data_IF_164693196356
#
_entry.id   IF_164693196356
#
_cell.length_a   1.000
_cell.length_b   1.000
_cell.length_c   1.000
_cell.angle_alpha   90.00
_cell.angle_beta   90.00
_cell.angle_gamma   90.00
#
_symmetry.space_group_name_H-M   'P 1'
#
loop_
_entity.id
_entity.type
_entity.pdbx_description
1 polymer ?
#
# COMPACT_ATOMS: atom_id res chain seq x y z
N UNK A 1 -22.87 33.31 -3.42
CA UNK A 1 -22.28 34.01 -2.32
C UNK A 1 -23.77 33.10 -1.77
N UNK A 2 -24.09 31.95 -0.59
CA UNK A 2 -22.94 31.69 0.57
C UNK A 2 -23.27 30.08 0.32
N UNK A 3 -22.07 28.93 0.38
CA UNK A 3 -22.03 27.72 0.39
C UNK A 3 -22.70 28.25 2.15
N UNK A 4 -22.87 26.16 2.42
CA UNK A 4 -23.21 26.11 3.99
C UNK A 4 -23.04 24.57 3.74
N UNK A 5 -22.24 24.42 4.54
CA UNK A 5 -21.51 23.06 5.07
C UNK A 5 -22.38 21.96 5.11
N UNK A 6 -22.11 20.79 5.05
CA UNK A 6 -22.78 19.45 5.60
C UNK A 6 -21.42 18.37 5.97
N UNK A 7 -21.12 18.79 7.10
CA UNK A 7 -20.19 17.94 7.62
C UNK A 7 -20.93 16.46 7.98
N UNK A 8 -21.38 15.42 7.24
CA UNK A 8 -21.96 14.27 8.42
C UNK A 8 -21.15 13.69 9.64
N UNK A 9 -21.40 14.06 10.71
CA UNK A 9 -20.63 13.56 11.87
C UNK A 9 -19.99 12.07 11.83
N UNK A 10 -18.88 11.70 12.38
CA UNK A 10 -18.64 10.27 12.25
C UNK A 10 -19.31 9.96 13.56
N UNK A 11 -19.69 8.77 13.96
CA UNK A 11 -19.87 8.36 15.37
C UNK A 11 -18.71 8.02 15.87
N UNK A 12 -18.21 8.50 16.89
CA UNK A 12 -17.64 7.95 18.27
C UNK A 12 -17.57 6.33 18.65
N UNK A 13 -16.54 6.22 17.73
CA UNK A 13 -16.59 4.62 19.00
C UNK A 13 -15.39 3.96 17.78
N UNK A 14 -14.08 4.18 18.69
CA UNK A 14 -12.58 3.56 17.86
C UNK A 14 -11.33 4.22 19.05
N UNK A 15 -11.65 3.46 19.98
CA UNK A 15 -10.32 3.61 20.84
C UNK A 15 -9.16 3.63 20.06
N UNK A 16 -8.08 4.38 20.34
CA UNK A 16 -6.88 4.46 19.80
C UNK A 16 -5.79 3.50 19.59
N UNK A 17 -6.36 2.25 18.67
CA UNK A 17 -6.12 0.63 19.35
C UNK A 17 -4.81 0.02 17.98
N UNK A 18 -4.13 0.98 17.34
CA UNK A 18 -2.71 0.87 16.45
C UNK A 18 -1.77 0.84 17.15
N UNK A 19 -1.14 1.35 18.21
CA UNK A 19 0.13 1.44 18.60
C UNK A 19 0.18 0.66 20.15
N UNK A 20 -0.79 -0.20 20.47
CA UNK A 20 -0.51 -1.13 21.66
C UNK A 20 -1.48 -2.50 21.30
N UNK A 21 -0.15 -3.71 21.02
CA UNK A 21 -1.16 -4.85 20.82
C UNK A 21 -2.05 -5.32 22.11
N UNK A 22 -2.69 -6.41 21.86
CA UNK A 22 -2.86 -6.97 23.29
C UNK A 22 -2.13 -7.65 24.16
N UNK A 23 -2.03 -7.45 25.58
CA UNK A 23 -0.93 -8.20 26.20
C UNK A 23 -0.94 -9.46 25.89
N UNK A 24 0.64 -9.69 25.32
CA UNK A 24 0.76 -11.25 24.69
C UNK A 24 1.73 -11.40 23.69
N UNK A 25 2.37 -10.65 22.88
CA UNK A 25 2.78 -10.78 21.16
C UNK A 25 4.22 -9.97 21.47
N UNK A 26 5.45 -10.66 22.08
CA UNK A 26 6.40 -10.62 22.02
C UNK A 26 7.49 -9.90 21.37
N UNK A 27 6.81 -9.51 20.09
CA UNK A 27 7.89 -8.51 18.85
C UNK A 27 6.89 -7.62 18.43
N UNK A 28 7.70 -6.52 19.16
CA UNK A 28 7.55 -4.65 18.45
C UNK A 28 7.28 -5.04 17.19
N UNK A 29 6.06 -4.39 16.26
CA UNK A 29 6.66 -3.80 14.64
C UNK A 29 7.32 -3.53 14.55
N UNK A 30 8.60 -3.76 13.04
CA UNK A 30 9.28 -2.43 13.25
C UNK A 30 9.04 -1.46 12.54
N UNK A 31 9.73 -0.53 13.21
CA UNK A 31 8.96 0.92 12.90
C UNK A 31 9.61 1.30 11.77
N UNK A 32 8.83 2.48 11.23
CA UNK A 32 9.71 3.15 9.84
C UNK A 32 10.97 3.62 10.37
N UNK A 33 12.06 4.07 11.41
CA UNK A 33 12.79 3.69 11.84
C UNK A 33 13.86 2.73 11.17
N UNK A 34 13.83 1.60 11.63
CA UNK A 34 14.24 0.53 11.16
C UNK A 34 13.90 -0.14 9.94
N UNK A 35 12.91 0.62 9.44
CA UNK A 35 12.62 -0.06 7.78
C UNK A 35 12.79 1.14 6.63
N UNK A 36 13.31 2.18 7.23
CA UNK A 36 13.53 3.55 6.44
C UNK A 36 15.03 2.97 5.17
N UNK A 37 15.91 2.36 5.13
CA UNK A 37 16.80 1.96 4.08
C UNK A 37 15.83 1.89 3.00
N UNK A 38 14.69 0.46 3.51
CA UNK A 38 13.87 -0.02 2.34
C UNK A 38 12.95 0.60 2.18
N UNK A 39 12.47 1.68 2.51
CA UNK A 39 11.61 2.64 2.24
C UNK A 39 11.72 3.49 1.07
N UNK A 40 13.11 4.23 1.62
CA UNK A 40 13.46 5.22 1.06
C UNK A 40 13.90 4.73 -0.39
N UNK A 41 13.73 3.12 -0.53
CA UNK A 41 14.13 2.65 -2.04
C UNK A 41 13.01 2.80 -3.21
N UNK A 42 11.45 3.00 -2.64
CA UNK A 42 10.49 3.30 -3.16
C UNK A 42 10.08 1.82 -3.80
N UNK A 43 10.46 0.99 -3.66
CA UNK A 43 10.12 -0.15 -4.06
C UNK A 43 8.20 -0.68 -4.33
N UNK A 44 7.91 0.18 -3.24
CA UNK A 44 6.35 -0.47 -3.02
C UNK A 44 5.97 1.09 -2.12
N UNK A 45 4.45 1.58 -2.62
CA UNK A 45 3.93 3.06 -2.23
C UNK A 45 2.60 2.70 -1.49
N UNK A 46 2.53 3.43 -0.74
CA UNK A 46 1.11 3.87 0.04
C UNK A 46 1.31 5.45 0.39
N UNK A 47 0.31 5.92 -0.83
CA UNK A 47 0.00 7.00 -1.63
C UNK A 47 -0.58 7.91 -0.53
N UNK A 48 -2.17 7.22 0.12
CA UNK A 48 -3.19 7.60 0.75
C UNK A 48 -4.21 7.31 -0.06
N UNK A 49 -3.50 7.47 -1.13
CA UNK A 49 -5.04 7.11 -2.26
C UNK A 49 -6.26 6.09 -1.91
N UNK A 50 -7.27 6.09 -2.49
CA UNK A 50 -8.37 5.00 -2.54
C UNK A 50 -8.96 4.60 -3.60
N UNK A 51 -9.12 3.18 -3.87
CA UNK A 51 -9.86 3.13 -5.00
C UNK A 51 -11.45 3.56 -4.98
N UNK A 52 -12.70 3.22 -6.50
CA UNK A 52 -13.95 3.39 -5.58
C UNK A 52 -14.67 3.33 -4.88
N UNK A 53 -14.12 2.07 -4.36
CA UNK A 53 -14.84 1.38 -2.93
C UNK A 53 -14.33 1.65 -1.54
N UNK A 54 -13.32 2.80 -1.24
CA UNK A 54 -12.82 3.18 -0.47
C UNK A 54 -11.31 2.28 0.51
N UNK A 55 -11.29 1.39 -0.84
CA UNK A 55 -10.17 0.34 -0.15
C UNK A 55 -8.81 1.18 -0.61
N UNK A 56 -7.89 0.64 0.09
CA UNK A 56 -6.26 1.44 0.00
C UNK A 56 -5.77 0.82 -1.53
N UNK A 57 -4.82 1.69 -1.80
CA UNK A 57 -4.12 1.53 -2.98
C UNK A 57 -2.63 0.70 -2.14
N UNK A 58 -1.98 0.02 -2.69
CA UNK A 58 -0.86 -0.29 -3.24
C UNK A 58 -0.38 -0.36 -4.40
N UNK A 59 1.45 0.96 -4.76
CA UNK A 59 1.68 0.86 -6.00
C UNK A 59 2.90 0.52 -6.15
N UNK A 60 3.15 -0.46 -6.73
CA UNK A 60 4.79 -1.04 -7.65
C UNK A 60 5.06 0.17 -8.48
N UNK A 61 5.51 0.97 -8.47
CA UNK A 61 5.93 2.04 -9.67
C UNK A 61 7.09 1.26 -10.70
N UNK A 62 6.74 1.71 -11.44
CA UNK A 62 8.20 1.48 -12.75
C UNK A 62 8.95 1.11 -12.25
N UNK A 63 9.65 0.21 -12.48
CA UNK A 63 11.75 0.23 -12.62
C UNK A 63 11.69 0.36 -10.44
N UNK A 64 10.55 -0.55 -10.04
CA UNK A 64 10.67 -0.44 -8.60
C UNK A 64 11.86 -1.14 -8.24
N UNK A 65 12.31 -2.20 -9.03
CA UNK A 65 13.45 -3.17 -9.11
C UNK A 65 13.14 -4.00 -7.42
N UNK A 66 11.81 -4.09 -7.28
CA UNK A 66 11.58 -4.90 -5.91
C UNK A 66 12.13 -6.01 -6.16
N UNK A 67 12.75 -6.34 -7.22
CA UNK A 67 13.25 -8.27 -7.10
C UNK A 67 14.90 -8.36 -6.36
N UNK A 68 14.95 -6.82 -6.62
CA UNK A 68 16.74 -6.88 -6.04
C UNK A 68 16.53 -7.08 -3.96
N UNK A 69 15.10 -7.42 -4.02
CA UNK A 69 15.26 -7.06 -2.47
C UNK A 69 15.46 -8.35 -1.97
N UNK A 70 15.79 -8.56 -0.20
CA UNK A 70 15.52 -10.28 -0.03
C UNK A 70 14.30 -10.55 0.02
N UNK A 71 13.80 -11.59 0.37
CA UNK A 71 12.00 -12.00 0.94
C UNK A 71 11.92 -11.18 2.17
N UNK A 72 12.58 -11.57 3.14
CA UNK A 72 12.47 -10.87 4.30
C UNK A 72 12.21 -9.43 4.62
N UNK A 73 13.07 -8.73 3.65
CA UNK A 73 13.22 -7.00 3.57
C UNK A 73 11.63 -6.80 2.88
N UNK A 74 10.81 -7.22 2.01
CA UNK A 74 9.66 -7.37 1.87
C UNK A 74 8.65 -7.52 2.19
N UNK A 75 8.77 -8.45 2.97
CA UNK A 75 7.56 -8.92 4.16
C UNK A 75 7.66 -8.10 4.92
N UNK A 76 8.45 -7.52 5.69
CA UNK A 76 8.78 -6.56 6.25
C UNK A 76 8.13 -4.94 5.74
N UNK A 77 8.69 -4.86 4.90
CA UNK A 77 7.74 -3.39 4.20
C UNK A 77 6.23 -3.70 4.09
N UNK A 78 5.80 -5.08 3.55
CA UNK A 78 4.63 -5.66 3.24
C UNK A 78 3.53 -5.07 4.63
N UNK A 79 4.46 -5.69 5.64
CA UNK A 79 3.79 -6.08 6.78
C UNK A 79 3.65 -4.28 7.79
N UNK A 80 4.28 -3.84 7.12
CA UNK A 80 4.76 -2.51 7.56
C UNK A 80 3.35 -1.48 7.16
N UNK A 81 3.61 -1.15 5.48
CA UNK A 81 2.43 -0.54 4.54
C UNK A 81 1.10 -1.13 4.71
N UNK A 82 0.92 -2.32 4.95
CA UNK A 82 -0.80 -3.50 4.92
C UNK A 82 -0.52 -2.68 6.36
N UNK A 83 -0.70 -2.00 7.39
CA UNK A 83 -0.99 -1.93 8.61
C UNK A 83 -1.55 -0.37 9.19
N UNK A 84 -0.88 0.13 8.00
CA UNK A 84 -1.36 2.15 8.28
C UNK A 84 -2.39 2.26 7.69
N UNK A 85 -3.35 1.74 7.06
CA UNK A 85 -4.58 1.82 6.48
C UNK A 85 -5.56 1.47 7.90
N UNK A 86 -6.63 1.39 8.42
CA UNK A 86 -7.53 1.68 9.80
C UNK A 86 -8.06 0.18 8.75
N UNK A 87 -8.77 -0.43 10.14
CA UNK A 87 -9.27 -2.11 9.98
C UNK A 87 -10.71 -2.17 9.08
N UNK A 88 -11.34 -0.95 8.86
CA UNK A 88 -12.68 -0.66 7.78
C UNK A 88 -11.89 -0.63 6.14
N UNK A 89 -11.25 -0.02 5.92
CA UNK A 89 -10.43 0.09 4.82
C UNK A 89 -9.50 -1.28 4.39
N UNK A 90 -9.00 -1.56 5.31
CA UNK A 90 -8.35 -3.12 5.01
C UNK A 90 -9.03 -4.36 4.45
N UNK A 91 -10.49 -4.16 5.29
CA UNK A 91 -11.33 -5.31 5.19
C UNK A 91 -12.42 -4.76 3.39
N UNK A 92 -12.28 -3.82 3.24
CA UNK A 92 -12.44 -3.85 2.00
C UNK A 92 -11.12 -4.45 0.49
N UNK A 93 -10.29 -4.52 1.17
CA UNK A 93 -9.25 -5.09 0.53
C UNK A 93 -8.27 -4.19 0.17
N UNK A 94 -7.16 -4.63 -0.15
CA UNK A 94 -6.20 -3.49 -1.42
C UNK A 94 -6.41 -3.61 -2.64
N UNK A 95 -6.25 -2.74 -3.20
CA UNK A 95 -6.07 -2.69 -4.93
C UNK A 95 -4.80 -2.30 -4.92
N UNK A 96 -4.21 -3.25 -5.63
CA UNK A 96 -2.27 -3.13 -5.93
C UNK A 96 -2.39 -2.48 -7.28
N UNK A 97 -1.56 -2.00 -7.56
CA UNK A 97 -0.97 -1.37 -8.74
C UNK A 97 0.15 -1.94 -9.32
N UNK A 98 0.47 -2.57 -10.28
CA UNK A 98 1.63 -2.86 -10.36
C UNK A 98 1.94 -2.00 -11.88
N UNK A 99 3.25 -1.25 -12.16
CA UNK A 99 3.67 -0.41 -12.77
C UNK A 99 4.47 -1.14 -13.91
N UNK A 100 4.50 -1.84 -15.10
CA UNK A 100 5.38 -2.30 -16.09
C UNK A 100 5.93 -1.82 -17.15
N UNK A 101 5.67 -0.41 -16.72
CA UNK A 101 6.08 0.57 -18.33
C UNK A 101 7.55 0.67 -17.86
N UNK A 102 8.30 0.51 -19.33
CA UNK A 102 9.58 0.28 -18.93
C UNK A 102 10.53 -0.78 -18.74
N UNK A 103 9.98 -1.39 -18.45
CA UNK A 103 10.44 -2.66 -17.94
C UNK A 103 10.17 -3.53 -19.27
N UNK A 104 11.68 -4.50 -19.02
CA UNK A 104 11.49 -5.50 -20.64
C UNK A 104 11.14 -6.96 -20.00
N UNK A 105 10.48 -6.99 -18.85
CA UNK A 105 10.56 -7.90 -18.41
C UNK A 105 9.08 -8.59 -17.92
N UNK A 106 8.73 -9.88 -17.79
CA UNK A 106 7.56 -10.01 -16.76
C UNK A 106 7.65 -10.00 -14.98
N UNK A 107 8.06 -8.78 -14.72
CA UNK A 107 8.61 -8.32 -13.14
C UNK A 107 7.43 -8.75 -12.70
N UNK A 108 6.27 -8.11 -13.23
CA UNK A 108 4.98 -8.10 -12.62
C UNK A 108 4.60 -9.97 -11.95
N UNK A 109 4.81 -11.02 -12.60
CA UNK A 109 4.90 -12.43 -12.48
C UNK A 109 5.37 -12.72 -10.75
N UNK A 110 6.61 -12.21 -10.75
CA UNK A 110 7.30 -12.30 -9.36
C UNK A 110 6.67 -11.13 -8.66
N UNK A 111 6.19 -10.06 -8.69
CA UNK A 111 5.59 -9.60 -7.60
C UNK A 111 3.66 -9.94 -7.09
N UNK A 112 3.17 -10.70 -8.27
CA UNK A 112 2.14 -11.51 -7.82
C UNK A 112 2.24 -12.22 -6.84
N UNK A 113 3.57 -13.79 -7.34
CA UNK A 113 3.69 -14.71 -6.44
C UNK A 113 4.54 -14.30 -4.97
N UNK A 114 4.68 -12.76 -4.66
CA UNK A 114 5.45 -12.42 -3.95
C UNK A 114 4.12 -12.19 -3.10
N UNK A 115 3.30 -11.31 -3.18
CA UNK A 115 1.65 -10.98 -2.63
C UNK A 115 0.95 -12.40 -2.31
N UNK A 116 1.14 -13.22 -3.05
CA UNK A 116 0.27 -14.44 -2.54
C UNK A 116 1.17 -15.04 -1.26
N UNK A 117 2.44 -15.17 -1.12
CA UNK A 117 3.00 -15.62 -0.43
C UNK A 117 3.37 -14.78 1.09
N UNK A 118 3.21 -13.99 1.02
CA UNK A 118 3.38 -12.83 1.71
C UNK A 118 2.60 -11.54 2.20
N UNK A 119 1.65 -11.34 1.33
CA UNK A 119 0.77 -10.06 1.88
C UNK A 119 -0.16 -10.57 2.72
N UNK A 120 0.00 -9.59 4.05
CA UNK A 120 -0.53 -10.40 5.42
C UNK A 120 -2.44 -9.41 5.45
N UNK A 121 -2.63 -8.57 4.36
CA UNK A 121 -3.53 -8.11 4.14
C UNK A 121 -4.55 -8.54 3.38
N UNK A 122 -6.10 -8.67 3.05
CA UNK A 122 -6.77 -9.29 1.91
C UNK A 122 -6.47 -7.83 0.29
N UNK A 123 -5.95 -8.73 -0.44
CA UNK A 123 -6.20 -7.92 -1.86
C UNK A 123 -7.98 -8.37 -2.37
N UNK A 124 -7.89 -6.90 -3.10
CA UNK A 124 -9.69 -7.24 -3.46
C UNK A 124 -9.04 -7.65 -5.22
N UNK A 125 -8.06 -6.72 -5.98
CA UNK A 125 -7.46 -6.82 -7.40
C UNK A 125 -6.25 -6.19 -7.30
N UNK A 126 -5.75 -6.96 -8.45
CA UNK A 126 -4.29 -6.29 -8.70
C UNK A 126 -4.74 -5.90 -10.63
N UNK A 127 -4.00 -4.85 -10.56
CA UNK A 127 -3.94 -3.92 -11.92
C UNK A 127 -2.76 -3.93 -12.28
N UNK A 128 -2.24 -4.55 -13.47
CA UNK A 128 -1.26 -4.69 -13.83
C UNK A 128 -0.74 -3.75 -15.06
N UNK A 129 -0.90 -2.59 -15.42
CA UNK A 129 -0.03 -1.86 -16.44
C UNK A 129 0.77 -2.53 -17.44
N UNK A 130 0.13 -2.05 -18.62
CA UNK A 130 1.12 -2.79 -19.74
C UNK A 130 2.07 -1.80 -20.03
N UNK A 131 3.33 -2.02 -20.46
CA UNK A 131 4.11 -1.33 -21.08
C UNK A 131 3.89 -1.62 -22.71
N UNK A 132 4.43 -0.73 -23.70
CA UNK A 132 4.38 -0.99 -24.93
C UNK A 132 4.67 -1.88 -25.37
N UNK A 133 5.93 -3.08 -25.00
CA UNK A 133 6.35 -3.93 -24.93
C UNK A 133 5.80 -5.39 -25.04
N UNK A 134 5.07 -5.40 -23.80
CA UNK A 134 3.71 -6.28 -23.46
C UNK A 134 2.84 -7.09 -24.97
N UNK A 135 3.02 -6.96 -26.19
CA UNK A 135 2.28 -7.32 -27.08
C UNK A 135 3.10 -8.13 -27.71
N UNK A 136 4.47 -7.86 -27.81
CA UNK A 136 4.88 -9.20 -28.26
C UNK A 136 5.29 -10.22 -27.58
N UNK A 137 5.42 -10.91 -26.35
CA UNK A 137 5.92 -11.95 -25.86
C UNK A 137 5.59 -12.67 -25.11
N UNK A 138 4.11 -12.61 -24.59
CA UNK A 138 3.64 -13.16 -23.76
C UNK A 138 2.28 -14.14 -24.08
N UNK A 139 1.91 -15.41 -24.52
CA UNK A 139 0.89 -16.43 -23.92
C UNK A 139 1.46 -17.19 -22.92
N UNK A 140 1.71 -16.86 -21.70
CA UNK A 140 1.94 -17.97 -20.57
C UNK A 140 0.89 -17.79 -19.45
N UNK A 141 0.21 -18.80 -19.25
CA UNK A 141 0.02 -19.27 -18.05
C UNK A 141 0.73 -18.95 -16.80
N UNK A 142 0.34 -18.23 -15.64
CA UNK A 142 0.58 -18.23 -14.36
C UNK A 142 0.87 -19.74 -13.95
N UNK A 143 1.76 -20.29 -14.00
CA UNK A 143 1.94 -21.77 -13.70
C UNK A 143 1.45 -22.15 -12.51
N UNK A 144 0.11 -23.02 -12.81
CA UNK A 144 -0.21 -24.22 -11.45
C UNK A 144 -1.33 -23.51 -10.99
N UNK A 145 -1.33 -22.50 -10.26
CA UNK A 145 -2.21 -21.94 -9.19
C UNK A 145 -2.81 -20.22 -9.36
N UNK A 146 -4.20 -20.58 -9.43
CA UNK A 146 -4.84 -19.25 -9.58
C UNK A 146 -4.65 -18.50 -8.63
N UNK A 147 -4.14 -17.11 -8.44
CA UNK A 147 -4.09 -16.25 -7.56
C UNK A 147 -5.57 -15.97 -7.17
N UNK A 148 -5.26 -15.64 -5.74
CA UNK A 148 -6.00 -16.35 -4.66
C UNK A 148 -7.44 -14.77 -4.75
N UNK A 149 -7.00 -13.48 -5.41
CA UNK A 149 -7.41 -12.62 -5.87
C UNK A 149 -7.59 -12.04 -7.70
N UNK A 150 -8.25 -11.27 -8.05
CA UNK A 150 -8.40 -10.78 -9.46
C UNK A 150 -7.43 -10.41 -9.52
N UNK A 151 -6.98 -10.76 -10.99
CA UNK A 151 -5.98 -9.68 -12.03
C UNK A 151 -6.23 -9.61 -12.81
N UNK A 152 -5.99 -7.76 -13.25
CA UNK A 152 -6.10 -7.16 -14.09
C UNK A 152 -5.38 -6.68 -15.63
N UNK A 153 -5.06 -7.06 -16.42
CA UNK A 153 -4.25 -6.60 -17.71
C UNK A 153 -4.54 -5.42 -18.30
N UNK A 154 -4.62 -4.29 -17.90
CA UNK A 154 -5.16 -3.31 -18.06
C UNK A 154 -4.14 -2.05 -18.61
N UNK A 155 -4.66 -1.04 -19.80
CA UNK A 155 -3.45 -0.58 -20.21
C UNK A 155 -3.42 1.12 -19.73
N UNK A 156 -3.00 1.87 -19.17
CA UNK A 156 -2.71 3.05 -18.50
C UNK A 156 -4.29 3.79 -18.12
N UNK A 157 -5.16 4.12 -19.07
CA UNK A 157 -5.89 4.73 -19.61
C UNK A 157 -7.00 4.28 -18.73
N UNK A 158 -7.03 3.00 -18.79
CA UNK A 158 -8.16 2.28 -18.06
C UNK A 158 -8.07 2.26 -16.74
N UNK A 159 -6.79 2.47 -16.30
CA UNK A 159 -6.97 2.87 -14.23
C UNK A 159 -7.98 3.48 -13.66
N UNK A 160 -8.53 4.73 -14.48
CA UNK A 160 -9.45 5.54 -14.20
C UNK A 160 -10.82 4.95 -13.94
N UNK A 161 -10.85 3.67 -14.71
CA UNK A 161 -12.57 2.93 -14.34
C UNK A 161 -12.15 2.31 -13.10
N UNK A 162 -11.41 2.04 -12.53
CA UNK A 162 -11.07 1.27 -10.94
C UNK A 162 -11.08 2.44 -9.80
N UNK A 163 -9.87 3.48 -10.55
CA UNK A 163 -9.27 4.48 -9.18
C UNK A 163 -9.23 5.18 -9.77
N UNK A 164 -10.23 6.42 -9.12
CA UNK A 164 -10.32 7.98 -9.70
C UNK A 164 -9.01 8.38 -9.39
N UNK A 165 -9.11 9.64 -10.88
CA UNK A 165 -7.40 10.13 -11.05
C UNK A 165 -7.13 11.30 -9.89
N UNK A 166 -8.19 11.41 -9.01
CA UNK A 166 -7.78 12.37 -7.96
C UNK A 166 -6.29 11.92 -6.64
N UNK A 167 -7.31 10.06 -7.02
CA UNK A 167 -6.73 9.33 -6.14
C UNK A 167 -4.90 8.46 -6.71
N UNK A 168 -4.53 8.67 -7.63
CA UNK A 168 -3.49 8.54 -8.15
C UNK A 168 -2.43 9.40 -8.26
N UNK A 169 -1.04 9.34 -8.53
CA UNK A 169 -0.01 9.84 -8.58
C UNK A 169 0.19 10.35 -9.83
N UNK A 170 0.72 11.32 -10.41
CA UNK A 170 1.12 11.88 -11.60
C UNK A 170 1.97 11.04 -12.75
N UNK A 171 3.12 9.87 -12.29
CA UNK A 171 3.20 8.92 -12.78
C UNK A 171 2.24 8.36 -13.26
N UNK A 172 0.86 7.71 -12.57
CA UNK A 172 -0.16 7.16 -13.13
C UNK A 172 -1.72 7.53 -14.05
N UNK A 173 -1.17 9.02 -14.27
CA UNK A 173 -1.77 9.78 -15.16
C UNK A 173 -3.02 10.23 -13.72
N UNK A 174 -2.74 10.92 -12.52
CA UNK A 174 -3.20 11.49 -11.40
C UNK A 174 -3.16 12.53 -11.35
N UNK A 175 -3.82 13.37 -9.91
CA UNK A 175 -3.63 14.21 -9.45
C UNK A 175 -3.15 14.55 -8.33
N UNK A 176 -3.16 12.87 -7.70
CA UNK A 176 -2.50 13.20 -6.11
C UNK A 176 -1.38 13.44 -5.70
N UNK A 177 -1.06 14.87 -5.48
CA UNK A 177 0.64 15.28 -5.36
C UNK A 177 1.26 14.57 -3.50
N UNK A 178 2.12 13.59 -3.97
CA UNK A 178 2.85 12.69 -3.62
C UNK A 178 4.29 12.74 -3.34
N UNK A 179 4.91 13.44 -2.39
CA UNK A 179 6.06 13.63 -1.79
C UNK A 179 6.54 12.41 -0.96
N UNK A 180 7.30 11.28 -1.17
CA UNK A 180 7.60 9.94 -0.61
C UNK A 180 8.54 10.45 0.51
N UNK A 181 9.60 11.63 0.73
CA UNK A 181 10.23 12.31 1.75
C UNK A 181 9.56 12.55 2.96
N UNK A 182 8.58 13.48 2.52
CA UNK A 182 7.55 14.46 3.42
C UNK A 182 7.15 13.48 3.77
N UNK A 183 6.56 12.05 3.17
CA UNK A 183 5.46 10.68 3.65
C UNK A 183 6.16 10.32 4.92
N UNK A 184 7.85 9.52 4.51
CA UNK A 184 8.58 9.11 5.30
C UNK A 184 8.85 10.04 6.84
N UNK A 185 8.89 11.34 6.43
CA UNK A 185 9.50 12.21 7.87
C UNK A 185 8.11 12.61 8.55
N UNK A 186 7.22 12.45 8.29
CA UNK A 186 5.75 12.89 8.99
C UNK A 186 5.54 11.11 9.48
N UNK A 187 5.73 10.19 8.81
CA UNK A 187 5.53 8.92 9.35
C UNK A 187 6.69 8.70 10.82
N UNK A 188 7.48 9.69 10.86
CA UNK A 188 8.92 9.07 11.94
C UNK A 188 8.04 9.77 12.92
N UNK A 189 7.49 10.97 12.22
CA UNK A 189 7.29 12.16 13.33
C UNK A 189 5.90 11.40 14.10
N UNK A 190 5.05 11.02 13.86
CA UNK A 190 3.99 10.28 14.36
C UNK A 190 4.20 9.07 15.12
N UNK A 191 5.03 8.27 14.59
CA UNK A 191 5.69 7.05 15.09
C UNK A 191 5.85 7.15 16.66
N UNK A 192 6.81 8.70 16.48
CA UNK A 192 7.66 9.01 18.13
C UNK A 192 6.41 9.99 18.81
N UNK A 193 5.48 10.06 17.85
CA UNK A 193 4.25 10.56 19.08
C UNK A 193 3.91 9.29 19.67
N UNK A 194 3.50 8.83 18.85
CA UNK A 194 2.15 7.96 19.67
C UNK A 194 2.90 6.78 20.64
N UNK A 195 4.39 6.31 20.26
CA UNK A 195 5.52 5.91 21.52
C UNK A 195 5.17 6.99 22.82
N UNK A 196 5.70 7.80 22.59
CA UNK A 196 5.87 9.07 23.82
C UNK A 196 4.41 8.98 24.55
N UNK A 197 3.21 8.64 23.91
CA UNK A 197 1.69 8.89 24.13
C UNK A 197 1.43 7.43 24.93
N UNK A 198 1.76 6.39 24.43
CA UNK A 198 2.01 5.39 25.16
C UNK A 198 2.34 5.23 26.37
N UNK A 199 3.89 5.57 26.30
CA UNK A 199 4.47 5.91 27.52
C UNK A 199 3.53 6.69 29.66
N UNK A 200 3.11 7.70 28.16
CA UNK A 200 2.39 8.99 29.07
C UNK A 200 1.11 8.07 29.38
N UNK A 201 0.31 7.45 28.51
CA UNK A 201 -1.00 7.01 29.29
C UNK A 201 -0.63 5.47 30.33
N UNK A 202 0.08 4.97 29.94
CA UNK A 202 0.70 3.77 30.75
C UNK A 202 1.22 4.28 32.51
N UNK A 203 2.10 5.85 32.64
CA UNK A 203 2.31 6.31 33.73
C UNK A 203 1.02 7.02 34.46
N UNK A 204 -0.38 7.16 33.98
CA UNK A 204 -1.55 7.11 34.34
C UNK A 204 -2.63 5.85 34.67
N UNK A 205 -1.88 4.34 34.50
CA UNK A 205 -2.76 3.77 35.24
C UNK A 205 -2.14 3.12 36.76
N UNK A 206 -0.57 3.66 36.75
CA UNK A 206 0.20 3.08 37.82
C UNK A 206 -0.66 4.01 39.00
#
# INVERSE_FOLDING_TARGET
MNAAESFSDCPSGGEGAFYLKPAGSTRMMEGVHELLPLLQGKHMLLTGGRDLRGGPILTFPARSKADKLRPEEIRKVLTYLSSIPCEEARELGFSVVIDTRGTAGSSWKATLKLLQEHFPAKIYAAYIIKGETFWQKQRTSLGGSKCKFEVHHIHQEALAKYIDPSQLTPDLDGTLQYDHSQWIDLRMALEKFFGTLGIFLNSWRE
#
